data_IF_669651084144
#
_entry.id   IF_669651084144
#
_cell.length_a   1.000
_cell.length_b   1.000
_cell.length_c   1.000
_cell.angle_alpha   90.00
_cell.angle_beta   90.00
_cell.angle_gamma   90.00
#
_symmetry.space_group_name_H-M   'P 1'
#
loop_
_entity.id
_entity.type
_entity.pdbx_description
1 polymer ?
#
# COMPACT_ATOMS: atom_id res chain seq x y z
N UNK A 1 15.40 -4.43 79.48
CA UNK A 1 16.44 -3.91 78.60
C UNK A 1 16.64 -4.62 77.82
N UNK A 2 16.80 -6.21 77.33
CA UNK A 2 17.16 -7.20 76.42
C UNK A 2 15.67 -6.57 75.13
N UNK A 3 15.16 -6.16 74.90
CA UNK A 3 13.61 -6.01 73.92
C UNK A 3 14.16 -4.98 73.79
N UNK A 4 14.47 -3.54 74.03
CA UNK A 4 15.12 -2.59 73.41
C UNK A 4 16.07 -2.79 72.64
N UNK A 5 17.30 -3.54 72.94
CA UNK A 5 18.43 -3.88 72.70
C UNK A 5 18.02 -4.44 70.89
N UNK A 6 17.33 -5.56 71.15
CA UNK A 6 16.91 -6.26 70.21
C UNK A 6 16.21 -5.82 69.16
N UNK A 7 15.08 -4.60 69.49
CA UNK A 7 14.59 -3.56 68.83
C UNK A 7 15.39 -2.74 68.25
N UNK A 8 16.60 -1.95 68.46
CA UNK A 8 17.23 -0.98 67.96
C UNK A 8 18.15 -1.90 66.67
N UNK A 9 18.85 -3.09 67.39
CA UNK A 9 19.45 -4.00 66.42
C UNK A 9 19.05 -4.42 65.08
N UNK A 10 17.49 -4.58 65.55
CA UNK A 10 16.90 -5.00 64.13
C UNK A 10 16.94 -3.67 63.74
N UNK A 11 16.16 -2.52 63.89
CA UNK A 11 16.11 -1.53 63.47
C UNK A 11 17.63 -0.50 62.59
N UNK A 12 18.40 -1.33 62.91
CA UNK A 12 20.07 -0.73 62.88
C UNK A 12 20.28 -1.93 61.83
N UNK A 13 19.77 -2.69 61.66
CA UNK A 13 20.12 -4.07 60.51
C UNK A 13 19.51 -3.43 59.10
N UNK A 14 18.27 -3.53 59.84
CA UNK A 14 17.22 -2.22 58.51
C UNK A 14 17.68 -1.36 57.78
N UNK A 15 17.85 -0.30 58.58
CA UNK A 15 18.60 0.93 58.18
C UNK A 15 20.40 0.54 57.13
N UNK A 16 21.02 -0.45 57.88
CA UNK A 16 22.58 -0.85 57.02
C UNK A 16 22.19 -1.83 56.09
N UNK A 17 20.98 -2.31 56.26
CA UNK A 17 20.74 -3.42 55.14
C UNK A 17 20.02 -2.64 53.53
N UNK A 18 20.49 -0.66 53.92
CA UNK A 18 20.31 -0.15 52.78
C UNK A 18 21.22 -0.48 51.44
N UNK A 19 21.74 -1.54 51.28
CA UNK A 19 22.02 -2.55 49.88
C UNK A 19 20.87 -2.68 49.25
N UNK A 20 19.93 -3.51 49.86
CA UNK A 20 18.52 -3.23 48.75
C UNK A 20 17.44 -2.28 48.50
N UNK A 21 17.65 -1.27 48.81
CA UNK A 21 17.02 0.14 48.56
C UNK A 21 18.03 0.91 47.55
N UNK A 22 19.71 0.85 48.20
CA UNK A 22 20.71 1.18 46.86
C UNK A 22 20.19 0.20 45.69
N UNK A 23 20.14 -1.08 45.64
CA UNK A 23 20.35 -1.81 44.12
C UNK A 23 19.03 -1.42 43.84
N UNK A 24 17.68 -1.30 44.36
CA UNK A 24 16.78 -0.92 43.63
C UNK A 24 16.03 1.06 43.01
N UNK A 25 17.01 1.61 43.30
CA UNK A 25 17.95 2.80 43.38
C UNK A 25 18.38 2.97 42.40
N UNK A 26 19.58 2.01 42.46
CA UNK A 26 20.32 1.98 41.08
C UNK A 26 19.72 0.98 39.87
N UNK A 27 19.13 0.24 39.84
CA UNK A 27 18.03 -0.06 39.12
C UNK A 27 17.30 0.78 38.54
N UNK A 28 16.53 1.17 39.29
CA UNK A 28 15.53 2.78 38.90
C UNK A 28 16.25 3.80 37.87
N UNK A 29 17.47 4.04 38.92
CA UNK A 29 18.34 5.06 37.96
C UNK A 29 18.87 4.52 36.64
N UNK A 30 19.23 3.26 36.34
CA UNK A 30 19.49 2.50 35.19
C UNK A 30 18.54 2.22 34.06
N UNK A 31 17.33 1.89 34.55
CA UNK A 31 16.04 2.17 33.85
C UNK A 31 15.74 3.67 33.52
N UNK A 32 15.81 4.71 34.06
CA UNK A 32 15.80 6.13 33.78
C UNK A 32 16.88 6.41 32.70
N UNK A 33 17.93 6.13 32.79
CA UNK A 33 19.35 6.12 31.95
C UNK A 33 18.89 5.65 30.27
N UNK A 34 18.40 4.14 30.59
CA UNK A 34 17.81 3.46 29.14
C UNK A 34 16.76 3.56 28.42
N UNK A 35 15.50 4.55 29.31
CA UNK A 35 14.71 5.28 28.39
C UNK A 35 15.19 6.68 28.15
N UNK A 36 15.70 7.36 28.99
CA UNK A 36 16.39 8.43 28.51
C UNK A 36 17.37 8.23 27.26
N UNK A 37 18.24 7.13 26.24
CA UNK A 37 18.49 6.75 25.47
C UNK A 37 17.77 6.77 24.76
N UNK A 38 16.62 5.78 24.81
CA UNK A 38 15.87 5.29 24.31
C UNK A 38 14.83 6.21 23.20
N UNK A 39 14.74 7.31 24.32
CA UNK A 39 14.20 8.66 23.62
C UNK A 39 14.77 9.31 22.58
N UNK A 40 16.22 9.57 23.24
CA UNK A 40 17.19 10.24 22.10
C UNK A 40 17.29 9.21 21.05
N UNK A 41 17.02 8.36 20.76
CA UNK A 41 17.09 7.49 19.17
C UNK A 41 15.92 7.86 18.93
N UNK A 42 14.97 7.58 19.44
CA UNK A 42 13.71 7.85 18.83
C UNK A 42 13.60 9.44 18.54
N UNK A 43 13.50 9.96 19.16
CA UNK A 43 13.97 11.78 17.76
C UNK A 43 14.93 12.16 17.04
N UNK A 44 16.01 10.95 17.26
CA UNK A 44 16.78 11.18 16.63
C UNK A 44 16.36 10.70 14.80
N UNK A 45 15.71 9.25 14.78
CA UNK A 45 14.98 8.66 13.84
C UNK A 45 13.92 9.62 13.44
N UNK A 46 13.21 9.79 14.40
CA UNK A 46 11.84 11.13 13.75
C UNK A 46 12.53 11.81 12.83
N UNK A 47 13.64 13.04 13.38
CA UNK A 47 13.77 13.99 12.73
C UNK A 47 14.94 13.81 11.62
N UNK A 48 15.11 12.35 11.60
CA UNK A 48 15.66 11.15 10.21
C UNK A 48 14.61 11.54 9.36
N UNK A 49 13.58 10.91 9.49
CA UNK A 49 12.58 10.76 8.69
C UNK A 49 11.69 12.07 8.36
N UNK A 50 12.03 12.79 9.37
CA UNK A 50 11.47 14.37 8.41
C UNK A 50 12.46 15.35 7.64
N UNK A 51 13.24 14.98 7.69
CA UNK A 51 14.71 15.36 6.60
C UNK A 51 14.51 14.59 5.46
N UNK A 52 14.15 13.14 5.28
CA UNK A 52 13.60 12.15 4.32
C UNK A 52 12.20 12.61 3.46
N UNK A 53 11.14 13.39 4.27
CA UNK A 53 9.91 13.92 3.93
C UNK A 53 10.63 15.57 3.25
N UNK A 54 11.26 16.25 3.52
CA UNK A 54 11.91 17.65 2.53
C UNK A 54 11.24 18.11 4.00
N UNK A 55 10.90 18.01 5.44
CA UNK A 55 10.87 18.75 5.99
C UNK A 55 11.96 19.04 7.68
N UNK A 56 11.71 20.12 7.97
CA UNK A 56 12.80 20.54 8.67
C UNK A 56 14.22 20.51 8.65
N UNK A 57 14.69 21.24 6.83
CA UNK A 57 15.59 20.96 6.40
C UNK A 57 17.18 22.34 7.07
N UNK A 58 16.65 23.27 7.35
CA UNK A 58 17.41 24.61 8.21
C UNK A 58 18.46 23.93 8.20
N UNK A 59 18.43 22.92 9.36
CA UNK A 59 19.68 22.97 10.37
C UNK A 59 20.77 22.49 9.69
N UNK A 60 20.40 21.53 8.51
CA UNK A 60 21.23 20.51 7.52
C UNK A 60 22.46 21.63 6.76
N UNK A 61 23.38 21.39 6.83
CA UNK A 61 24.74 21.77 5.59
C UNK A 61 24.75 21.62 4.47
N UNK A 62 25.55 21.62 3.46
CA UNK A 62 24.98 21.56 2.11
C UNK A 62 25.66 19.93 1.96
N UNK A 63 26.19 19.96 2.42
CA UNK A 63 27.07 18.33 2.49
C UNK A 63 25.99 17.54 2.56
N UNK A 64 25.15 17.91 3.64
CA UNK A 64 24.26 16.65 4.53
C UNK A 64 23.12 17.05 3.70
N UNK A 65 22.55 18.05 3.22
CA UNK A 65 21.71 18.28 1.84
C UNK A 65 21.79 17.22 0.56
N UNK A 66 23.06 17.48 -0.11
CA UNK A 66 23.37 16.58 -1.07
C UNK A 66 23.68 15.07 -0.89
N UNK A 67 24.41 14.64 0.44
CA UNK A 67 23.82 12.88 0.68
C UNK A 67 22.54 12.58 0.55
N UNK A 68 21.58 13.85 1.53
CA UNK A 68 20.12 13.33 1.30
C UNK A 68 19.42 13.39 0.10
N UNK A 69 19.59 14.07 -0.99
CA UNK A 69 19.73 14.21 -1.87
C UNK A 69 19.88 13.05 -2.63
N UNK A 70 21.19 12.64 -2.75
CA UNK A 70 21.47 11.34 -3.21
C UNK A 70 21.10 10.38 -2.68
N UNK A 71 20.51 9.98 -1.60
CA UNK A 71 20.07 8.71 -1.03
C UNK A 71 18.55 8.63 -1.62
N UNK A 72 18.09 9.61 -1.41
CA UNK A 72 16.68 9.53 -2.03
C UNK A 72 15.99 9.30 -3.76
N UNK A 73 16.92 9.94 -4.40
CA UNK A 73 17.10 9.50 -5.70
C UNK A 73 17.96 8.02 -5.99
N UNK A 74 18.84 7.56 -5.11
CA UNK A 74 19.19 6.02 -5.45
C UNK A 74 17.77 5.53 -4.91
N UNK A 75 17.19 5.63 -4.16
CA UNK A 75 15.81 5.01 -3.72
C UNK A 75 14.94 4.66 -4.48
N UNK A 76 14.57 5.96 -5.40
CA UNK A 76 13.98 6.94 -5.74
C UNK A 76 14.24 5.46 -7.44
N UNK A 77 15.23 5.77 -7.89
CA UNK A 77 15.96 4.81 -9.24
C UNK A 77 15.48 3.28 -8.44
N UNK A 78 15.62 2.83 -7.39
CA UNK A 78 15.92 1.27 -7.07
C UNK A 78 13.76 1.18 -7.39
N UNK A 79 13.34 1.88 -6.33
CA UNK A 79 11.95 1.73 -6.56
C UNK A 79 11.09 1.98 -8.23
N UNK A 80 11.54 3.19 -8.93
CA UNK A 80 11.54 2.68 -9.87
C UNK A 80 11.52 1.19 -10.94
N UNK A 81 13.17 0.91 -10.96
CA UNK A 81 13.76 0.04 -11.23
C UNK A 81 12.70 -1.73 -10.93
N UNK A 82 12.80 -1.42 -9.71
CA UNK A 82 11.59 -2.85 -8.99
C UNK A 82 10.21 -2.34 -9.75
N UNK A 83 9.49 -1.63 -9.58
CA UNK A 83 8.16 -1.79 -10.45
C UNK A 83 8.39 -1.57 -12.07
N UNK A 84 8.91 -1.48 -12.84
CA UNK A 84 9.23 -1.53 -14.39
C UNK A 84 9.09 -3.66 -14.42
N UNK A 85 10.51 -3.96 -13.42
CA UNK A 85 11.15 -5.16 -13.32
C UNK A 85 9.69 -6.28 -13.08
N UNK A 86 8.95 -5.96 -11.90
CA UNK A 86 7.49 -6.48 -11.90
C UNK A 86 6.19 -6.42 -13.29
N UNK A 87 6.33 -5.61 -13.90
CA UNK A 87 5.61 -5.31 -14.66
C UNK A 87 5.76 -5.75 -16.19
N UNK A 88 7.65 -6.35 -16.14
CA UNK A 88 7.99 -7.07 -17.55
C UNK A 88 7.42 -8.46 -17.04
N UNK A 89 7.73 -8.80 -15.72
CA UNK A 89 7.67 -9.97 -15.36
C UNK A 89 6.01 -10.71 -15.48
N UNK A 90 5.21 -9.61 -15.04
CA UNK A 90 4.00 -10.06 -15.51
C UNK A 90 2.98 -10.16 -17.27
N UNK A 91 4.17 -9.03 -17.44
CA UNK A 91 3.98 -9.11 -18.64
C UNK A 91 4.34 -10.11 -19.91
N UNK A 92 5.28 -10.76 -19.36
CA UNK A 92 5.87 -12.44 -19.54
C UNK A 92 5.29 -13.53 -19.55
N UNK A 93 4.19 -13.23 -18.05
CA UNK A 93 3.47 -14.51 -17.89
C UNK A 93 2.35 -14.67 -18.39
N UNK A 94 1.47 -13.38 -18.69
CA UNK A 94 0.22 -13.35 -19.43
C UNK A 94 0.73 -13.60 -20.82
N UNK A 95 1.84 -13.04 -21.51
CA UNK A 95 1.85 -13.63 -23.12
C UNK A 95 2.25 -15.03 -22.84
N UNK A 96 2.68 -15.68 -21.75
CA UNK A 96 2.97 -17.10 -21.67
C UNK A 96 1.99 -18.10 -21.48
N UNK A 97 0.59 -17.28 -20.84
CA UNK A 97 -0.51 -17.74 -20.24
C UNK A 97 -1.45 -18.35 -22.35
N UNK A 98 -1.53 -16.85 -22.69
CA UNK A 98 -1.86 -16.04 -23.75
C UNK A 98 -1.62 -17.50 -24.90
N UNK A 99 -0.28 -17.50 -25.07
CA UNK A 99 0.31 -19.02 -26.19
C UNK A 99 -0.11 -20.10 -25.78
N UNK A 100 -0.59 -20.50 -24.19
CA UNK A 100 -0.56 -21.93 -23.89
C UNK A 100 -2.35 -21.77 -24.06
N UNK A 101 -2.94 -21.05 -23.63
CA UNK A 101 -4.50 -21.02 -24.07
C UNK A 101 -4.78 -21.20 -25.60
N UNK A 102 -4.08 -20.33 -26.56
CA UNK A 102 -4.38 -20.14 -27.94
C UNK A 102 -3.45 -21.53 -28.38
N UNK A 103 -3.05 -22.30 -27.84
CA UNK A 103 -2.52 -23.88 -28.52
C UNK A 103 -3.58 -24.62 -27.92
N UNK A 104 -4.34 -24.91 -27.03
CA UNK A 104 -5.27 -25.59 -26.34
C UNK A 104 -6.75 -25.28 -26.49
N UNK A 105 -6.88 -23.91 -27.44
CA UNK A 105 -8.21 -23.86 -28.01
C UNK A 105 -8.04 -24.46 -29.56
N UNK A 106 -7.14 -23.81 -30.06
CA UNK A 106 -6.62 -24.73 -31.47
C UNK A 106 -6.73 -26.39 -31.30
N UNK A 107 -6.12 -27.03 -29.98
CA UNK A 107 -6.27 -28.62 -30.19
C UNK A 107 -7.74 -29.07 -29.92
N UNK A 108 -8.43 -28.24 -29.60
CA UNK A 108 -10.36 -28.34 -29.01
C UNK A 108 -10.92 -27.91 -30.90
N UNK A 109 -10.76 -27.20 -31.38
CA UNK A 109 -11.08 -26.76 -32.74
C UNK A 109 -10.95 -28.02 -33.46
N UNK A 110 -9.44 -28.48 -33.46
CA UNK A 110 -9.08 -29.74 -34.54
C UNK A 110 -10.08 -30.86 -33.61
N UNK A 111 -10.38 -31.18 -32.69
CA UNK A 111 -10.69 -31.85 -32.01
C UNK A 111 -12.65 -32.19 -32.33
N UNK A 112 -12.94 -30.75 -32.41
CA UNK A 112 -14.49 -30.73 -32.42
C UNK A 112 -14.62 -31.20 -34.20
N UNK A 113 -14.14 -30.66 -34.68
CA UNK A 113 -13.87 -30.58 -36.33
C UNK A 113 -13.71 -32.30 -36.68
N UNK A 114 -13.24 -32.80 -36.07
CA UNK A 114 -12.79 -34.25 -36.42
C UNK A 114 -14.01 -35.08 -35.51
N UNK A 115 -14.65 -35.17 -34.46
CA UNK A 115 -15.52 -35.44 -33.84
C UNK A 115 -16.69 -34.07 -35.06
N UNK A 116 -17.16 -33.99 -35.84
CA UNK A 116 -17.99 -33.24 -36.80
C UNK A 116 -19.19 -34.17 -37.11
N UNK A 117 -18.86 -35.34 -36.98
CA UNK A 117 -19.94 -36.52 -36.96
C UNK A 117 -20.79 -36.62 -35.83
N UNK A 118 -20.37 -36.49 -34.68
CA UNK A 118 -21.18 -36.44 -33.37
C UNK A 118 -21.74 -35.55 -32.68
N UNK A 119 -21.19 -34.16 -33.20
CA UNK A 119 -22.09 -33.17 -32.52
C UNK A 119 -23.61 -32.36 -33.39
N UNK A 120 -23.31 -32.60 -35.07
CA UNK A 120 -24.68 -32.47 -35.69
C UNK A 120 -25.58 -32.97 -35.12
N UNK A 121 -25.54 -34.56 -34.69
CA UNK A 121 -26.86 -35.04 -33.35
C UNK A 121 -27.34 -34.09 -32.47
N UNK A 122 -26.70 -33.35 -31.62
CA UNK A 122 -27.03 -32.38 -30.98
C UNK A 122 -27.73 -31.20 -31.70
N UNK A 123 -27.18 -30.55 -32.40
CA UNK A 123 -27.90 -29.14 -32.97
C UNK A 123 -29.30 -29.18 -33.79
N UNK A 124 -29.73 -30.50 -34.09
CA UNK A 124 -30.94 -30.51 -34.45
C UNK A 124 -31.87 -30.84 -33.42
N UNK A 125 -31.95 -30.72 -31.91
CA UNK A 125 -32.63 -30.89 -30.69
C UNK A 125 -33.19 -29.35 -30.33
N UNK A 126 -33.02 -28.48 -30.99
CA UNK A 126 -32.71 -27.20 -30.46
C UNK A 126 -33.07 -26.11 -32.36
N UNK A 127 -33.38 -26.42 -33.30
CA UNK A 127 -33.99 -26.44 -34.23
C UNK A 127 -34.47 -26.69 -35.09
N UNK A 128 -35.95 -26.51 -35.66
CA UNK A 128 -37.07 -26.32 -36.63
C UNK A 128 -37.64 -27.72 -37.01
N UNK A 129 -38.82 -27.78 -36.64
CA UNK A 129 -39.76 -27.22 -37.70
C UNK A 129 -41.20 -26.86 -37.14
N UNK A 130 -42.23 -26.80 -37.43
CA UNK A 130 -42.30 -24.88 -38.69
C UNK A 130 -43.82 -24.18 -38.31
N UNK A 131 -43.83 -23.36 -39.10
CA UNK A 131 -44.80 -22.24 -38.38
C UNK A 131 -44.47 -20.73 -39.46
N UNK A 132 -45.31 -20.43 -40.27
CA UNK A 132 -45.05 -19.55 -41.07
C UNK A 132 -45.58 -18.11 -40.82
N UNK A 133 -45.18 -17.31 -41.20
CA UNK A 133 -45.44 -15.76 -41.32
C UNK A 133 -44.86 -14.25 -40.75
N UNK A 134 -43.75 -13.70 -41.18
CA UNK A 134 -44.45 -12.55 -41.11
C UNK A 134 -44.92 -11.38 -40.20
N UNK A 135 -44.12 -10.57 -39.48
CA UNK A 135 -43.94 -9.90 -39.23
C UNK A 135 -42.58 -9.11 -38.31
N UNK A 136 -42.30 -7.38 -38.22
CA UNK A 136 -41.42 -7.04 -38.01
C UNK A 136 -41.81 -6.60 -36.11
N UNK A 137 -40.21 -6.76 -35.24
CA UNK A 137 -40.36 -6.16 -34.51
C UNK A 137 -41.25 -7.05 -32.97
N UNK A 138 -40.17 -7.25 -32.22
CA UNK A 138 -39.65 -7.02 -30.61
C UNK A 138 -39.01 -7.82 -29.98
N UNK A 139 -37.68 -7.03 -29.69
CA UNK A 139 -36.47 -7.49 -28.71
C UNK A 139 -37.07 -6.85 -27.03
N UNK A 140 -37.02 -8.14 -26.26
CA UNK A 140 -37.41 -7.80 -24.56
C UNK A 140 -36.38 -8.62 -23.93
N UNK A 141 -35.37 -7.87 -23.42
CA UNK A 141 -34.29 -7.90 -22.45
C UNK A 141 -34.85 -8.88 -21.05
N UNK A 142 -35.16 -9.96 -20.95
CA UNK A 142 -35.37 -10.71 -19.27
C UNK A 142 -34.29 -11.41 -19.30
N UNK A 143 -33.42 -11.92 -18.55
CA UNK A 143 -33.14 -11.55 -16.73
C UNK A 143 -31.70 -10.71 -16.60
N UNK A 144 -32.07 -10.28 -15.67
CA UNK A 144 -30.93 -9.58 -14.79
C UNK A 144 -29.97 -11.00 -13.97
N UNK A 145 -28.90 -10.58 -14.27
CA UNK A 145 -27.69 -11.47 -13.37
C UNK A 145 -27.24 -10.29 -12.63
N UNK A 146 -27.29 -10.29 -11.83
CA UNK A 146 -26.73 -8.89 -10.84
C UNK A 146 -25.26 -9.64 -10.44
N UNK A 147 -24.34 -9.11 -10.77
CA UNK A 147 -23.15 -9.15 -10.29
C UNK A 147 -22.95 -7.80 -9.60
N UNK A 148 -23.03 -8.69 -7.75
CA UNK A 148 -22.24 -7.81 -6.81
C UNK A 148 -21.05 -7.66 -7.23
N UNK A 149 -20.77 -6.06 -7.57
CA UNK A 149 -19.26 -5.88 -7.30
C UNK A 149 -18.99 -5.55 -5.76
N UNK A 150 -17.88 -6.36 -5.13
CA UNK A 150 -17.12 -6.42 -4.66
C UNK A 150 -17.37 -4.62 -3.19
N UNK A 151 -17.58 -4.53 -1.96
CA UNK A 151 -17.66 -3.17 -1.89
C UNK A 151 -16.05 -2.96 -1.74
N UNK A 152 -15.27 -1.77 -2.62
CA UNK A 152 -14.41 -1.34 -3.31
C UNK A 152 -14.21 -0.11 -1.67
N UNK A 153 -13.13 -0.83 -0.92
CA UNK A 153 -13.33 0.09 0.53
C UNK A 153 -12.64 1.87 0.01
N UNK A 154 -13.87 2.85 0.12
CA UNK A 154 -13.73 4.16 -0.14
C UNK A 154 -12.91 4.93 0.93
N UNK A 155 -11.54 4.69 1.12
CA UNK A 155 -10.81 5.01 1.97
C UNK A 155 -10.66 7.01 1.49
N UNK A 156 -12.07 7.58 2.33
CA UNK A 156 -12.28 9.13 2.42
C UNK A 156 -10.96 9.89 1.47
N UNK A 157 -10.87 10.67 0.68
CA UNK A 157 -10.66 12.22 0.13
C UNK A 157 -11.44 13.18 1.02
N UNK A 158 -10.99 13.80 1.91
CA UNK A 158 -11.27 15.00 2.49
C UNK A 158 -11.46 15.63 1.27
N UNK A 159 -12.25 16.07 1.17
CA UNK A 159 -12.57 17.69 0.26
C UNK A 159 -12.43 18.50 0.60
N UNK A 160 -10.82 19.53 0.42
CA UNK A 160 -10.69 20.29 0.92
C UNK A 160 -10.64 21.63 0.16
N UNK A 161 -12.38 22.24 0.86
CA UNK A 161 -12.95 23.39 0.76
C UNK A 161 -11.93 24.94 1.01
N UNK A 162 -11.49 25.45 -0.17
CA UNK A 162 -10.59 26.76 0.49
C UNK A 162 -11.50 27.89 0.60
N UNK A 163 -11.49 28.44 1.46
CA UNK A 163 -12.37 29.79 1.48
C UNK A 163 -12.45 31.02 0.58
N UNK A 164 -13.19 31.15 -0.05
CA UNK A 164 -12.94 32.32 -0.94
C UNK A 164 -12.84 33.86 0.13
N UNK A 165 -11.76 34.29 -0.13
CA UNK A 165 -12.24 35.91 0.10
C UNK A 165 -10.57 36.47 -0.79
N UNK A 166 -10.92 37.42 -1.62
CA UNK A 166 -10.05 38.47 -2.09
C UNK A 166 -8.69 37.88 -2.44
N UNK A 167 -8.37 37.91 -3.79
CA UNK A 167 -7.78 39.55 -4.65
C UNK A 167 -8.45 39.82 -5.53
N UNK A 168 -8.44 40.79 -6.52
CA UNK A 168 -9.14 41.47 -7.89
C UNK A 168 -8.20 41.36 -8.94
N UNK A 169 -8.56 40.92 -10.20
CA UNK A 169 -7.90 41.52 -11.21
C UNK A 169 -6.81 40.19 -11.81
N UNK A 170 -6.32 39.88 -13.23
CA UNK A 170 -7.18 40.34 -14.09
C UNK A 170 -7.18 39.55 -15.41
N UNK A 171 -7.91 40.22 -16.70
CA UNK A 171 -8.97 38.81 -17.62
C UNK A 171 -7.50 38.64 -18.54
N UNK A 172 -8.20 38.24 -19.81
CA UNK A 172 -7.61 37.53 -21.09
C UNK A 172 -6.60 36.56 -21.32
N UNK A 173 -6.45 35.77 -21.79
CA UNK A 173 -5.85 34.82 -22.49
C UNK A 173 -6.31 33.11 -22.61
N UNK A 174 -7.08 32.43 -23.53
CA UNK A 174 -7.26 31.11 -23.79
C UNK A 174 -5.62 30.49 -23.98
N UNK A 175 -4.88 29.56 -23.36
CA UNK A 175 -5.03 28.36 -24.22
C UNK A 175 -4.49 27.19 -23.23
N UNK A 176 -5.33 26.19 -23.58
CA UNK A 176 -4.51 24.96 -22.72
C UNK A 176 -3.75 23.97 -23.63
N UNK A 177 -2.36 24.02 -22.70
CA UNK A 177 -1.73 23.14 -23.05
C UNK A 177 -0.95 22.06 -21.78
N UNK A 178 -2.45 21.27 -20.93
CA UNK A 178 -2.07 20.02 -20.27
C UNK A 178 -1.41 19.07 -20.86
N UNK A 179 -0.45 19.20 -21.73
CA UNK A 179 0.68 17.65 -21.91
C UNK A 179 1.95 18.14 -22.28
N UNK A 180 3.20 18.05 -21.55
CA UNK A 180 4.29 17.69 -21.82
C UNK A 180 5.21 17.36 -20.16
N UNK A 181 5.32 16.17 -19.89
CA UNK A 181 5.91 16.15 -18.28
C UNK A 181 6.16 14.61 -18.16
N UNK A 182 7.03 14.16 -19.09
CA UNK A 182 7.76 12.54 -19.10
C UNK A 182 8.49 12.68 -19.73
N UNK A 183 9.49 13.09 -19.25
CA UNK A 183 11.03 12.93 -19.73
C UNK A 183 12.33 12.78 -18.58
N UNK A 184 12.53 11.99 -18.17
CA UNK A 184 13.74 11.06 -17.54
C UNK A 184 13.25 11.76 -16.39
#
# INVERSE_FOLDING_TARGET
>A
MEDTSKTLERYQRCCYNSQATNAVDQETQSWYQEVSKLKAKFESLQRSHRHLLGEDLGPLNVKELQQLERQLESALAQARQRKTQMMLDQMEELRKKERQLGEINKQLKLKLEADGGSLKTFQGAWGSDAGFQDNSFQIHPSHSIAMECEPTLHIGYHQFVPPEAAMSRTAVGDNNNFMLGWVL
#
